data_IF_782737597888
#
_entry.id   IF_782737597888
#
_cell.length_a   1.000
_cell.length_b   1.000
_cell.length_c   1.000
_cell.angle_alpha   90.00
_cell.angle_beta   90.00
_cell.angle_gamma   90.00
#
_symmetry.space_group_name_H-M   'P 1'
#
loop_
_entity.id
_entity.type
_entity.pdbx_description
1 polymer ?
#
# COMPACT_ATOMS: atom_id res chain seq x y z
N UNK A 1 -27.68 -11.22 -24.78
CA UNK A 1 -27.92 -11.16 -23.25
C UNK A 1 -26.50 -10.93 -22.54
N UNK A 2 -25.48 -12.19 -22.62
CA UNK A 2 -24.19 -11.91 -22.27
C UNK A 2 -23.48 -10.35 -22.47
N UNK A 3 -23.42 -10.10 -23.23
CA UNK A 3 -22.90 -8.83 -23.86
C UNK A 3 -23.32 -7.57 -23.27
N UNK A 4 -24.71 -7.99 -22.66
CA UNK A 4 -25.09 -6.14 -22.52
C UNK A 4 -25.07 -6.42 -20.89
N UNK A 5 -24.75 -7.84 -20.07
CA UNK A 5 -24.35 -7.99 -18.89
C UNK A 5 -22.67 -7.56 -18.76
N UNK A 6 -21.89 -7.96 -19.66
CA UNK A 6 -20.44 -7.70 -19.34
C UNK A 6 -19.90 -6.04 -19.93
N UNK A 7 -20.70 -5.40 -20.25
CA UNK A 7 -21.20 -3.99 -20.70
C UNK A 7 -21.14 -3.56 -19.45
N UNK A 8 -22.22 -4.27 -18.59
CA UNK A 8 -22.46 -3.17 -16.97
C UNK A 8 -21.64 -3.37 -16.19
N UNK A 9 -21.44 -4.66 -16.21
CA UNK A 9 -19.98 -5.10 -15.18
C UNK A 9 -18.57 -3.86 -15.33
N UNK A 10 -18.19 -3.98 -16.64
CA UNK A 10 -17.25 -3.17 -17.13
C UNK A 10 -17.60 -1.45 -16.73
N UNK A 11 -18.85 -1.28 -16.66
CA UNK A 11 -19.10 -0.06 -16.52
C UNK A 11 -18.94 0.68 -14.51
N UNK A 12 -19.56 -0.58 -13.79
CA UNK A 12 -19.70 -0.56 -12.68
C UNK A 12 -18.28 -0.64 -12.33
N UNK A 13 -16.98 -1.09 -12.56
CA UNK A 13 -15.90 -1.68 -12.58
C UNK A 13 -15.56 0.10 -12.33
N UNK A 14 -15.60 0.41 -13.31
CA UNK A 14 -14.61 2.07 -13.73
C UNK A 14 -15.52 3.00 -12.95
N UNK A 15 -16.92 3.17 -12.54
CA UNK A 15 -17.59 3.91 -11.34
C UNK A 15 -17.14 3.52 -10.03
N UNK A 16 -16.99 2.18 -9.65
CA UNK A 16 -16.20 2.14 -8.31
C UNK A 16 -14.61 2.35 -8.72
N UNK A 17 -14.07 2.48 -9.24
CA UNK A 17 -12.25 3.09 -9.58
C UNK A 17 -12.13 3.92 -9.05
N UNK A 18 -12.88 4.63 -9.86
CA UNK A 18 -13.65 6.46 -9.72
C UNK A 18 -13.41 6.68 -8.80
N UNK A 19 -14.36 6.36 -7.94
CA UNK A 19 -14.77 6.72 -6.59
C UNK A 19 -13.57 6.57 -5.61
N UNK A 20 -12.87 5.39 -5.66
CA UNK A 20 -11.87 4.87 -5.30
C UNK A 20 -10.27 6.05 -4.82
N UNK A 21 -10.25 6.29 -6.39
CA UNK A 21 -9.28 6.84 -6.80
C UNK A 21 -9.76 8.11 -6.14
N UNK A 22 -10.96 8.69 -6.17
CA UNK A 22 -11.62 10.17 -5.54
C UNK A 22 -10.96 10.05 -3.70
N UNK A 23 -11.47 8.76 -3.36
CA UNK A 23 -11.33 8.56 -1.76
C UNK A 23 -9.79 8.27 -1.32
N UNK A 24 -9.18 8.15 -2.32
CA UNK A 24 -7.63 8.07 -2.36
C UNK A 24 -6.99 9.42 -2.06
N UNK A 25 -7.32 10.45 -2.91
CA UNK A 25 -7.35 12.17 -2.98
C UNK A 25 -7.76 12.55 -1.88
N UNK A 26 -8.96 12.32 -1.50
CA UNK A 26 -9.10 13.21 -0.27
C UNK A 26 -8.53 13.16 0.90
N UNK A 27 -8.18 11.86 1.19
CA UNK A 27 -7.08 11.34 2.20
C UNK A 27 -5.66 11.94 2.25
N UNK A 28 -4.94 12.06 1.11
CA UNK A 28 -4.00 12.58 0.70
C UNK A 28 -3.72 13.63 0.88
N UNK A 29 -4.38 14.86 0.60
CA UNK A 29 -4.87 16.27 0.89
C UNK A 29 -4.94 16.39 2.77
N UNK A 30 -5.69 15.36 3.31
CA UNK A 30 -6.40 15.22 4.85
C UNK A 30 -4.08 14.80 5.66
N UNK A 31 -3.81 14.11 4.71
CA UNK A 31 -2.60 13.68 6.07
C UNK A 31 -1.09 14.34 5.47
N UNK A 32 -1.09 14.66 4.01
CA UNK A 32 0.38 14.76 3.59
C UNK A 32 0.54 15.95 3.20
N UNK A 33 0.04 16.71 3.59
CA UNK A 33 0.01 18.26 2.59
C UNK A 33 0.54 18.95 3.58
N UNK A 34 1.71 19.36 2.82
CA UNK A 34 2.94 20.04 3.86
C UNK A 34 1.91 21.34 4.90
N UNK A 35 2.37 21.92 5.99
CA UNK A 35 1.66 22.45 6.75
C UNK A 35 1.58 24.13 6.54
N UNK A 36 2.56 24.82 5.40
CA UNK A 36 2.37 26.02 4.67
C UNK A 36 1.17 25.97 3.35
N UNK A 37 0.48 24.94 3.42
CA UNK A 37 -0.49 24.90 2.58
C UNK A 37 -1.86 25.09 3.44
N UNK A 38 -1.82 24.94 4.68
CA UNK A 38 -2.81 24.86 5.49
C UNK A 38 -3.84 26.22 5.55
N UNK A 39 -3.01 27.47 5.57
CA UNK A 39 -3.83 28.22 5.45
C UNK A 39 -4.54 28.80 4.24
N UNK A 40 -3.99 28.40 2.95
CA UNK A 40 -4.19 28.90 1.99
C UNK A 40 -5.48 28.31 1.29
N UNK A 41 -5.82 26.41 1.91
CA UNK A 41 -6.70 25.34 1.50
C UNK A 41 -6.96 24.67 2.63
N UNK A 42 -7.19 25.57 3.59
CA UNK A 42 -8.65 25.00 4.71
C UNK A 42 -10.29 25.01 4.13
N UNK A 43 -10.53 25.86 3.27
CA UNK A 43 -11.83 25.57 2.72
C UNK A 43 -12.04 24.62 1.84
N UNK A 44 -10.47 24.44 1.53
CA UNK A 44 -10.92 23.32 0.41
C UNK A 44 -10.64 21.67 0.90
N UNK A 45 -9.73 21.53 1.92
CA UNK A 45 -9.78 20.23 2.75
C UNK A 45 -10.96 20.02 3.16
N UNK A 46 -11.78 21.01 3.55
CA UNK A 46 -12.99 20.58 4.32
C UNK A 46 -14.25 20.11 3.35
N UNK A 47 -14.19 20.77 1.63
CA UNK A 47 -14.80 20.04 0.70
C UNK A 47 -14.36 18.89 0.36
N UNK A 48 -12.89 18.47 0.20
CA UNK A 48 -12.45 17.44 -0.18
C UNK A 48 -12.72 16.26 0.71
N UNK A 49 -12.84 16.15 2.36
CA UNK A 49 -13.17 15.53 3.60
C UNK A 49 -14.72 14.91 3.23
N UNK A 50 -15.98 16.21 2.97
CA UNK A 50 -17.08 15.94 2.58
C UNK A 50 -17.00 15.14 1.37
N UNK A 51 -16.33 15.19 0.15
CA UNK A 51 -16.72 14.62 -1.11
C UNK A 51 -15.88 13.17 -0.89
N UNK A 52 -14.51 13.18 -0.10
CA UNK A 52 -14.27 11.58 0.35
C UNK A 52 -14.78 11.03 1.27
N UNK A 53 -16.18 11.41 1.86
CA UNK A 53 -17.21 11.18 2.88
C UNK A 53 -17.85 10.67 2.21
N UNK A 54 -18.85 11.04 1.30
CA UNK A 54 -19.76 10.96 0.17
C UNK A 54 -19.15 9.69 -0.63
N UNK A 55 -17.65 9.99 -1.28
CA UNK A 55 -17.56 8.65 -2.04
C UNK A 55 -17.21 7.40 -1.35
N UNK A 56 -16.82 7.38 -0.21
CA UNK A 56 -16.80 6.28 0.95
C UNK A 56 -18.23 5.67 1.22
N UNK A 57 -19.29 6.40 1.14
CA UNK A 57 -20.76 5.67 1.46
C UNK A 57 -21.00 5.61 -0.32
N UNK A 58 -20.65 6.45 -0.95
CA UNK A 58 -21.28 5.38 -2.16
C UNK A 58 -20.79 4.11 -2.72
N UNK A 59 -18.95 3.81 -2.78
CA UNK A 59 -18.48 2.66 -3.08
C UNK A 59 -18.92 1.98 -1.84
N UNK A 60 -19.45 2.27 -0.28
CA UNK A 60 -20.04 1.24 0.57
C UNK A 60 -21.10 0.72 -0.55
N UNK A 61 -21.69 1.78 -0.69
CA UNK A 61 -23.55 0.95 -1.42
C UNK A 61 -23.73 0.09 -2.64
N UNK A 62 -22.50 0.78 -3.14
CA UNK A 62 -22.01 0.31 -4.39
C UNK A 62 -21.59 -1.27 -4.05
N UNK A 63 -20.72 -1.41 -3.31
CA UNK A 63 -20.20 -2.93 -3.28
C UNK A 63 -21.20 -3.66 -2.57
N UNK A 64 -22.13 -3.39 -1.79
CA UNK A 64 -23.05 -3.87 -0.99
C UNK A 64 -23.98 -4.55 -2.23
N UNK A 65 -24.21 -3.88 -3.55
CA UNK A 65 -25.39 -4.04 -4.96
C UNK A 65 -24.52 -4.81 -5.41
N UNK A 66 -23.08 -4.70 -5.89
CA UNK A 66 -22.09 -5.53 -6.80
C UNK A 66 -21.94 -6.82 -5.79
N UNK A 67 -21.54 -7.37 -4.78
CA UNK A 67 -21.88 -8.48 -4.32
C UNK A 67 -23.00 -9.29 -3.93
N UNK A 68 -24.57 -8.42 -3.91
CA UNK A 68 -25.53 -9.34 -4.02
C UNK A 68 -26.04 -9.53 -6.00
N UNK A 69 -25.53 -8.89 -6.51
CA UNK A 69 -25.83 -8.69 -7.97
C UNK A 69 -24.41 -10.28 -8.38
N UNK A 70 -23.47 -10.29 -8.10
CA UNK A 70 -22.61 -11.76 -8.23
C UNK A 70 -23.05 -12.58 -7.35
N UNK A 71 -23.91 -12.84 -7.05
CA UNK A 71 -24.27 -14.22 -6.10
C UNK A 71 -23.30 -14.33 -5.04
N UNK A 72 -22.47 -13.73 -4.89
CA UNK A 72 -21.19 -13.93 -3.34
C UNK A 72 -22.17 -13.64 -2.01
N UNK A 73 -23.68 -14.12 -1.96
CA UNK A 73 -23.49 -14.03 -0.39
C UNK A 73 -23.42 -15.28 0.51
N UNK A 74 -23.20 -15.90 -0.31
CA UNK A 74 -22.65 -17.34 0.66
C UNK A 74 -21.07 -16.92 0.63
N UNK A 75 -20.48 -16.60 0.14
CA UNK A 75 -19.19 -15.97 0.53
C UNK A 75 -18.94 -15.06 1.71
N UNK A 76 -20.14 -14.49 1.85
CA UNK A 76 -19.96 -13.31 3.13
C UNK A 76 -20.11 -14.12 4.09
N UNK A 77 -21.40 -15.11 3.75
CA UNK A 77 -21.35 -16.24 5.48
C UNK A 77 -20.10 -17.29 5.43
N UNK A 78 -19.22 -17.47 4.88
CA UNK A 78 -18.04 -18.29 4.79
C UNK A 78 -16.51 -17.43 5.36
N UNK A 79 -17.07 -15.72 4.83
CA UNK A 79 -15.52 -15.03 5.48
C UNK A 79 -16.48 -14.55 6.53
N UNK A 80 -17.52 -14.00 7.09
CA UNK A 80 -17.86 -13.62 8.57
C UNK A 80 -17.59 -14.55 9.06
N UNK A 81 -17.19 -15.83 9.22
CA UNK A 81 -16.49 -16.78 10.17
C UNK A 81 -15.71 -16.21 10.94
N UNK A 82 -15.83 -15.88 12.31
CA UNK A 82 -15.26 -15.30 12.92
C UNK A 82 -13.42 -15.49 12.78
N UNK A 83 -12.61 -14.49 12.13
CA UNK A 83 -11.50 -14.39 11.83
C UNK A 83 -10.89 -14.64 13.23
N UNK A 84 -10.67 -15.92 13.90
CA UNK A 84 -9.91 -15.94 15.38
C UNK A 84 -8.88 -15.86 15.36
N UNK A 85 -8.09 -14.62 16.29
CA UNK A 85 -6.77 -14.35 16.66
C UNK A 85 -5.78 -15.22 16.39
N UNK A 86 -6.30 -16.57 16.37
CA UNK A 86 -5.22 -17.84 16.58
C UNK A 86 -4.80 -18.13 14.87
N UNK A 87 -5.70 -17.32 13.96
CA UNK A 87 -5.32 -18.12 12.64
C UNK A 87 -4.38 -16.64 11.95
N UNK A 88 -4.42 -15.54 12.93
CA UNK A 88 -3.14 -14.66 12.99
C UNK A 88 -1.78 -15.35 12.96
N UNK A 89 -1.93 -15.72 13.60
CA UNK A 89 -0.64 -16.65 14.63
C UNK A 89 -0.32 -17.91 13.23
N UNK A 90 -0.81 -18.41 12.63
CA UNK A 90 -0.74 -19.19 11.47
C UNK A 90 -0.75 -18.54 10.09
N UNK A 91 -0.06 -17.53 10.04
CA UNK A 91 0.09 -17.22 8.79
C UNK A 91 1.58 -17.23 8.18
N UNK A 92 1.77 -17.43 7.14
CA UNK A 92 3.00 -17.64 6.69
C UNK A 92 4.27 -16.71 6.69
N UNK A 93 5.62 -17.31 7.16
CA UNK A 93 6.53 -16.86 7.32
C UNK A 93 7.11 -15.47 6.48
N UNK A 94 6.56 -15.64 5.48
CA UNK A 94 6.64 -14.66 3.82
C UNK A 94 5.72 -13.04 4.26
N UNK A 95 4.96 -13.99 4.82
CA UNK A 95 3.76 -12.58 4.77
C UNK A 95 4.27 -11.81 6.71
N UNK A 96 4.96 -12.30 7.47
CA UNK A 96 5.37 -11.49 8.58
C UNK A 96 6.84 -10.69 8.10
N UNK A 97 7.42 -11.92 7.47
CA UNK A 97 9.38 -11.15 7.02
C UNK A 97 8.33 -9.83 5.59
N UNK A 98 7.33 -10.20 5.56
CA UNK A 98 6.69 -8.81 4.15
C UNK A 98 6.43 -7.54 4.82
N UNK A 99 5.34 -7.80 6.24
CA UNK A 99 5.04 -6.86 7.17
C UNK A 99 5.99 -5.71 7.66
N UNK A 100 7.05 -7.02 8.31
CA UNK A 100 8.50 -6.31 8.60
C UNK A 100 8.96 -5.38 7.59
N UNK A 101 9.52 -5.51 6.58
CA UNK A 101 10.09 -5.21 5.31
C UNK A 101 9.19 -3.86 5.01
N UNK A 102 8.00 -3.66 4.94
CA UNK A 102 7.32 -2.83 4.81
C UNK A 102 7.35 -1.78 6.36
N UNK A 103 7.11 -1.63 7.32
CA UNK A 103 7.49 -1.51 8.40
C UNK A 103 8.68 -0.95 8.57
N UNK A 104 9.80 -1.62 8.56
CA UNK A 104 11.37 -0.95 8.19
C UNK A 104 11.84 0.27 7.17
N UNK A 105 10.92 0.04 5.80
CA UNK A 105 11.01 0.89 4.73
C UNK A 105 10.05 2.02 5.27
N UNK A 106 8.91 2.35 5.84
CA UNK A 106 8.24 3.16 5.97
C UNK A 106 8.74 3.98 7.94
N UNK A 107 9.17 3.17 8.12
CA UNK A 107 9.91 4.02 9.72
C UNK A 107 11.49 4.49 9.69
N UNK A 108 12.08 4.41 7.85
CA UNK A 108 13.18 5.54 7.69
C UNK A 108 12.48 6.70 6.62
N UNK A 109 11.39 6.32 5.88
CA UNK A 109 10.80 7.32 5.29
C UNK A 109 9.87 8.65 6.20
N UNK A 110 8.60 8.28 6.96
CA UNK A 110 8.08 8.71 7.62
C UNK A 110 8.21 9.88 8.48
N UNK A 111 9.30 9.29 9.70
CA UNK A 111 10.14 10.06 10.77
C UNK A 111 10.99 11.20 9.97
N UNK A 112 11.31 11.06 9.12
CA UNK A 112 12.15 11.92 7.84
C UNK A 112 11.67 12.62 7.65
N UNK A 113 10.78 13.10 7.08
CA UNK A 113 9.78 13.61 6.19
C UNK A 113 9.09 14.61 6.81
N UNK A 114 8.36 13.83 8.43
CA UNK A 114 7.83 14.88 9.67
C UNK A 114 9.03 15.86 9.96
N UNK A 115 10.08 15.70 9.94
CA UNK A 115 11.19 16.51 10.22
C UNK A 115 11.91 17.04 9.40
N UNK A 116 11.48 16.71 8.08
CA UNK A 116 12.32 17.25 6.86
C UNK A 116 12.83 19.44 6.72
N UNK A 117 11.49 19.41 7.35
CA UNK A 117 11.29 20.72 6.79
C UNK A 117 12.48 21.73 7.96
N UNK A 118 12.33 20.81 9.15
CA UNK A 118 13.23 21.84 10.21
C UNK A 118 14.59 21.58 10.20
N UNK A 119 15.01 20.22 9.57
CA UNK A 119 16.28 19.55 8.90
C UNK A 119 17.06 20.72 7.72
N UNK A 120 16.37 20.71 6.77
CA UNK A 120 16.29 21.43 6.06
C UNK A 120 16.87 23.24 6.45
N UNK A 121 16.12 23.73 7.37
CA UNK A 121 16.45 24.80 7.80
C UNK A 121 17.48 24.87 8.30
N UNK A 122 17.98 23.95 9.39
CA UNK A 122 18.91 23.93 10.23
C UNK A 122 20.15 23.46 9.62
N UNK A 123 20.32 22.87 8.68
CA UNK A 123 21.00 22.67 7.45
C UNK A 123 22.02 23.40 6.60
N UNK A 124 20.75 23.87 5.80
CA UNK A 124 20.73 25.11 4.48
C UNK A 124 20.67 26.48 4.83
N UNK A 125 21.95 27.53 5.11
CA UNK A 125 21.08 28.69 5.44
C UNK A 125 20.49 29.39 4.11
N UNK A 126 19.23 30.06 4.27
CA UNK A 126 18.93 30.81 2.98
C UNK A 126 18.05 30.15 2.53
N UNK A 127 16.97 29.17 3.30
CA UNK A 127 15.85 28.52 3.22
C UNK A 127 14.75 29.42 4.55
N UNK A 128 13.67 29.89 3.54
CA UNK A 128 12.26 30.27 4.70
C UNK A 128 11.64 28.33 5.18
N UNK A 129 11.04 28.67 6.60
CA UNK A 129 10.20 27.78 6.59
C UNK A 129 9.33 27.57 5.97
N UNK A 130 8.80 28.31 4.95
CA UNK A 130 8.05 28.12 3.59
C UNK A 130 8.87 27.34 2.69
N UNK A 131 9.64 27.60 1.97
CA UNK A 131 10.37 26.57 0.75
C UNK A 131 11.10 25.22 1.19
N UNK A 132 11.11 25.23 2.95
CA UNK A 132 11.86 23.89 3.63
C UNK A 132 10.60 22.83 3.69
N UNK A 133 9.45 23.40 4.19
CA UNK A 133 7.75 22.51 3.90
C UNK A 133 7.77 22.10 2.41
N UNK A 134 7.78 22.85 1.22
CA UNK A 134 7.51 22.72 0.25
C UNK A 134 8.30 21.22 -0.62
N UNK A 135 9.75 22.09 -0.07
CA UNK A 135 11.24 20.78 -0.40
C UNK A 135 10.73 19.65 -0.10
N UNK A 136 10.38 19.53 1.13
CA UNK A 136 9.96 18.31 2.07
C UNK A 136 8.55 17.39 1.51
N UNK A 137 7.79 18.26 1.03
CA UNK A 137 6.42 17.48 0.41
C UNK A 137 6.33 17.04 -0.93
N UNK A 138 7.68 17.76 -1.66
CA UNK A 138 7.95 17.49 -2.86
C UNK A 138 7.98 15.79 -2.85
N UNK A 139 8.48 14.99 -2.25
CA UNK A 139 8.30 13.45 -1.88
C UNK A 139 7.17 13.44 -2.08
N UNK A 140 6.26 13.59 -1.86
CA UNK A 140 4.51 13.04 -1.55
C UNK A 140 4.17 13.49 -3.22
N UNK A 141 4.16 14.66 -3.56
CA UNK A 141 3.99 15.20 -5.16
C UNK A 141 4.36 14.51 -6.28
N UNK A 142 6.17 14.32 -6.10
CA UNK A 142 6.73 13.20 -6.99
C UNK A 142 6.04 12.12 -6.68
N UNK A 143 5.81 11.40 -5.48
CA UNK A 143 4.95 10.03 -5.68
C UNK A 143 3.57 10.01 -6.28
N UNK A 144 2.89 10.74 -5.84
CA UNK A 144 1.46 11.45 -6.58
C UNK A 144 1.57 10.86 -7.98
N UNK A 145 2.70 11.46 -8.47
CA UNK A 145 2.27 11.73 -10.01
C UNK A 145 3.06 9.89 -10.73
N UNK A 146 4.62 9.59 -10.13
CA UNK A 146 4.98 8.27 -10.40
C UNK A 146 4.20 7.39 -10.13
N UNK A 147 3.40 6.87 -9.33
CA UNK A 147 2.54 6.01 -8.57
C UNK A 147 1.79 5.28 -9.34
N UNK A 148 1.58 5.96 -10.30
CA UNK A 148 0.19 5.67 -11.46
C UNK A 148 1.20 4.79 -12.77
N UNK A 149 2.22 5.56 -13.03
CA UNK A 149 3.11 4.87 -14.06
C UNK A 149 3.70 3.55 -13.81
N UNK A 150 4.69 3.61 -12.06
CA UNK A 150 5.31 2.82 -11.65
C UNK A 150 4.16 1.35 -11.29
N UNK A 151 2.77 1.84 -11.12
CA UNK A 151 1.79 0.93 -10.89
C UNK A 151 1.57 -0.66 -11.84
N UNK A 152 1.73 0.29 -13.42
CA UNK A 152 1.63 -0.40 -14.77
C UNK A 152 3.08 -1.30 -15.13
N UNK A 153 3.65 -0.47 -14.44
CA UNK A 153 5.56 -0.70 -14.89
C UNK A 153 5.27 -1.84 -14.09
N UNK A 154 5.32 -1.97 -12.66
CA UNK A 154 5.61 -3.30 -11.68
C UNK A 154 4.46 -4.41 -12.24
N UNK A 155 3.30 -4.64 -12.66
CA UNK A 155 2.33 -5.15 -13.22
C UNK A 155 3.05 -5.73 -14.61
N UNK A 156 3.42 -5.22 -15.53
CA UNK A 156 3.97 -5.92 -16.31
C UNK A 156 5.78 -6.34 -16.46
N UNK A 157 6.11 -5.78 -15.65
CA UNK A 157 7.66 -6.45 -15.52
C UNK A 157 7.25 -7.62 -14.33
N UNK A 158 6.57 -7.99 -13.05
CA UNK A 158 6.53 -8.22 -11.98
C UNK A 158 7.99 -8.28 -11.04
N UNK A 159 7.95 -9.43 -10.48
CA UNK A 159 9.32 -9.26 -9.89
C UNK A 159 9.19 -8.33 -8.28
N UNK A 160 8.15 -8.38 -7.91
CA UNK A 160 7.65 -7.53 -6.59
C UNK A 160 8.88 -7.33 -5.56
N UNK A 161 9.07 -8.84 -5.17
CA UNK A 161 10.40 -9.01 -4.25
C UNK A 161 11.84 -8.50 -4.80
N UNK A 162 12.18 -8.74 -5.68
CA UNK A 162 13.38 -8.10 -6.31
C UNK A 162 13.46 -6.54 -6.26
N UNK A 163 11.99 -6.13 -6.72
CA UNK A 163 11.91 -4.70 -6.93
C UNK A 163 11.88 -4.23 -5.31
N UNK A 164 11.48 -4.84 -4.21
CA UNK A 164 11.41 -3.92 -2.70
C UNK A 164 12.98 -4.28 -2.23
N UNK A 165 13.88 -4.95 -2.87
CA UNK A 165 14.94 -5.16 -2.52
C UNK A 165 16.09 -3.77 -3.53
N UNK A 166 15.35 -3.85 -4.32
CA UNK A 166 16.27 -2.89 -5.44
C UNK A 166 15.55 -1.38 -5.09
N UNK A 167 14.60 -0.98 -4.31
CA UNK A 167 14.32 0.30 -3.36
C UNK A 167 15.00 0.76 -2.38
N UNK A 168 14.93 -0.63 -1.30
CA UNK A 168 15.76 -0.33 -0.26
C UNK A 168 17.37 0.19 0.07
N UNK A 169 17.81 -0.92 -1.24
CA UNK A 169 19.25 -0.49 -1.68
C UNK A 169 18.96 1.06 -2.24
N UNK A 170 18.00 1.72 -3.24
CA UNK A 170 18.17 3.15 -3.78
C UNK A 170 18.19 3.62 -2.89
N UNK A 171 17.05 3.68 -1.38
CA UNK A 171 17.33 4.32 -0.31
C UNK A 171 18.07 4.77 0.58
N UNK A 172 19.12 4.07 0.44
CA UNK A 172 20.26 4.05 0.97
C UNK A 172 21.25 5.26 0.85
N UNK A 173 21.80 5.72 -0.65
CA UNK A 173 22.60 6.74 -0.93
C UNK A 173 21.95 7.97 -0.79
N UNK A 174 20.57 7.91 -0.78
CA UNK A 174 19.67 8.79 -0.30
C UNK A 174 19.97 9.51 0.92
N UNK A 175 19.61 8.54 2.16
CA UNK A 175 20.23 9.04 3.43
C UNK A 175 21.79 9.42 3.59
N UNK A 176 22.35 8.51 3.33
CA UNK A 176 23.89 8.92 2.72
C UNK A 176 24.46 10.31 2.42
N UNK A 177 23.41 10.88 1.22
CA UNK A 177 23.86 12.10 0.88
C UNK A 177 23.18 13.35 1.60
N UNK A 178 22.00 13.39 2.16
CA UNK A 178 21.23 13.61 3.30
C UNK A 178 22.22 13.88 4.61
N UNK A 179 23.06 12.75 5.08
CA UNK A 179 23.39 12.55 6.04
C UNK A 179 25.36 14.21 5.91
N UNK A 180 25.59 13.62 4.90
CA UNK A 180 27.02 13.97 4.46
C UNK A 180 27.59 14.96 3.62
N UNK A 181 26.43 15.09 2.75
CA UNK A 181 26.74 16.39 1.50
C UNK A 181 25.46 17.45 1.69
N UNK A 182 25.91 18.48 0.64
CA UNK A 182 25.47 19.49 0.63
C UNK A 182 24.83 19.86 -0.15
N UNK A 183 24.11 18.65 -0.91
CA UNK A 183 23.05 18.65 -2.34
C UNK A 183 21.87 19.40 -2.12
N UNK A 184 21.68 20.13 -3.31
CA UNK A 184 20.54 20.78 -3.29
C UNK A 184 18.94 20.08 -2.49
N UNK A 185 18.16 20.19 -1.27
CA UNK A 185 17.57 19.30 -1.11
C UNK A 185 16.28 18.38 -1.60
N UNK A 186 16.27 19.20 -2.83
CA UNK A 186 15.01 19.17 -3.71
C UNK A 186 15.66 17.66 -4.50
N UNK A 187 16.66 17.41 -4.97
CA UNK A 187 17.08 15.89 -5.47
C UNK A 187 17.34 15.37 -4.62
N UNK A 188 17.20 15.35 -3.37
CA UNK A 188 17.55 13.55 -2.45
C UNK A 188 16.02 13.88 -2.14
N UNK A 189 14.37 14.97 -1.84
CA UNK A 189 13.70 14.65 -1.46
C UNK A 189 12.63 13.60 -2.53
N UNK A 190 12.70 14.77 -4.24
CA UNK A 190 12.37 13.83 -5.23
C UNK A 190 12.71 12.68 -5.14
N UNK A 191 14.01 12.35 -5.35
CA UNK A 191 14.37 10.46 -5.06
C UNK A 191 13.80 10.04 -4.04
N UNK A 192 14.20 10.31 -2.92
CA UNK A 192 13.41 9.68 -1.92
C UNK A 192 11.66 9.28 -2.37
N UNK A 193 11.34 10.33 -3.06
CA UNK A 193 9.45 9.81 -3.43
C UNK A 193 9.88 9.07 -4.77
N UNK A 194 10.46 8.94 -5.44
CA UNK A 194 10.54 8.10 -6.12
C UNK A 194 10.82 6.59 -5.73
N UNK A 195 11.52 6.37 -4.99
CA UNK A 195 11.89 5.13 -4.20
C UNK A 195 10.92 4.59 -3.19
N UNK A 196 9.92 5.86 -2.88
CA UNK A 196 8.52 5.35 -2.52
C UNK A 196 7.46 5.19 -2.96
N UNK A 197 7.76 5.73 -4.43
CA UNK A 197 6.63 5.33 -4.93
C UNK A 197 6.40 3.89 -5.68
N UNK A 198 7.80 3.14 -5.91
CA UNK A 198 8.58 1.87 -6.10
C UNK A 198 8.23 0.58 -5.16
N UNK A 199 8.17 1.15 -3.84
CA UNK A 199 7.98 0.63 -2.47
C UNK A 199 6.43 0.69 -2.51
N UNK A 200 6.20 1.38 -2.38
CA UNK A 200 4.78 1.37 -2.09
C UNK A 200 3.65 0.73 -3.12
N UNK A 201 3.96 0.54 -4.58
CA UNK A 201 3.11 0.13 -5.25
C UNK A 201 3.81 -1.52 -6.01
N UNK A 202 4.85 -1.78 -5.32
CA UNK A 202 5.28 -3.56 -5.35
C UNK A 202 5.07 -4.27 -3.60
N UNK A 203 5.13 -3.41 -2.57
CA UNK A 203 5.26 -4.14 -1.21
C UNK A 203 3.59 -4.34 -0.55
N UNK A 204 2.57 -3.33 -1.02
CA UNK A 204 0.91 -3.42 -0.76
C UNK A 204 0.32 -4.33 -1.73
N UNK A 205 0.70 -4.84 -2.70
CA UNK A 205 0.06 -5.28 -3.18
C UNK A 205 0.57 -7.06 -3.49
N UNK A 206 1.50 -6.80 -2.86
CA UNK A 206 2.12 -8.42 -2.32
C UNK A 206 1.44 -8.94 -1.52
N UNK A 207 0.84 -8.37 -0.33
CA UNK A 207 0.29 -9.25 0.72
C UNK A 207 -0.75 -9.69 0.11
N UNK A 208 -2.31 -9.56 -0.14
CA UNK A 208 -2.97 -10.67 -0.88
C UNK A 208 -2.75 -11.82 -1.62
N UNK A 209 -1.48 -11.69 -1.98
CA UNK A 209 -0.55 -12.66 -2.74
C UNK A 209 0.16 -13.65 -2.13
N UNK A 210 0.08 -13.79 -0.85
CA UNK A 210 1.16 -14.48 0.40
C UNK A 210 -0.09 -14.79 1.08
N UNK A 211 -0.93 -14.03 1.79
CA UNK A 211 -1.80 -14.63 1.99
C UNK A 211 -3.69 -15.55 1.50
N UNK A 212 -3.94 -16.20 2.67
CA UNK A 212 -5.67 -16.94 1.59
C UNK A 212 -6.69 -15.90 1.20
N UNK A 213 -7.70 -16.05 0.53
CA UNK A 213 -8.31 -14.73 0.07
C UNK A 213 -9.53 -14.70 1.34
N UNK A 214 -10.21 -15.60 2.52
CA UNK A 214 -10.16 -15.52 3.80
C UNK A 214 -9.99 -14.64 4.67
N UNK A 215 -8.73 -14.29 4.84
CA UNK A 215 -7.96 -13.22 5.91
C UNK A 215 -7.27 -12.33 5.12
N UNK A 216 -8.01 -11.95 3.78
CA UNK A 216 -7.09 -10.85 3.19
C UNK A 216 -7.20 -9.66 3.92
N UNK A 217 -8.62 -9.10 4.11
CA UNK A 217 -8.66 -7.83 5.13
C UNK A 217 -8.16 -7.69 6.70
N UNK A 218 -8.07 -8.90 7.47
CA UNK A 218 -7.32 -8.97 8.53
C UNK A 218 -5.85 -8.77 7.95
N UNK A 219 -5.40 -9.41 7.43
CA UNK A 219 -3.90 -9.45 6.90
C UNK A 219 -3.49 -7.97 6.54
N UNK A 220 -4.35 -7.57 5.82
CA UNK A 220 -4.19 -6.07 5.10
C UNK A 220 -4.19 -4.84 6.64
N UNK A 221 -4.97 -5.36 7.68
CA UNK A 221 -5.71 -4.27 8.67
C UNK A 221 -4.19 -4.39 9.97
N UNK A 222 -3.82 -5.58 9.71
CA UNK A 222 -2.45 -6.07 11.29
C UNK A 222 -1.55 -5.64 10.34
N UNK A 223 -1.09 -5.74 8.96
CA UNK A 223 -0.25 -4.84 8.20
C UNK A 223 -0.35 -3.17 8.74
N UNK A 224 -1.17 -2.59 8.71
CA UNK A 224 -1.49 -1.52 8.49
C UNK A 224 -0.63 -0.27 10.20
N UNK A 225 -1.59 -1.82 10.96
CA UNK A 225 -1.01 -1.75 12.84
C UNK A 225 0.16 -1.98 12.75
N UNK A 226 0.92 -2.49 12.60
CA UNK A 226 2.16 -2.95 12.74
C UNK A 226 3.06 -2.00 12.03
N UNK A 227 2.79 -1.40 10.87
CA UNK A 227 3.69 -0.41 10.31
C UNK A 227 3.20 1.29 11.17
N UNK A 228 2.24 1.47 11.70
CA UNK A 228 1.65 2.62 12.14
C UNK A 228 2.84 2.70 13.77
N UNK A 229 2.47 1.32 14.30
CA UNK A 229 3.08 0.98 15.37
C UNK A 229 4.79 1.33 15.59
N UNK A 230 5.00 0.97 14.35
CA UNK A 230 6.60 1.24 13.86
C UNK A 230 7.06 2.72 13.57
N UNK A 231 6.38 3.55 13.33
CA UNK A 231 6.55 4.72 13.09
C UNK A 231 5.87 5.55 14.27
N UNK A 232 5.37 5.43 14.46
CA UNK A 232 4.78 5.92 16.12
C UNK A 232 5.68 5.86 16.99
N UNK A 233 6.64 4.77 17.34
CA UNK A 233 7.93 4.47 17.85
C UNK A 233 9.00 5.13 17.24
N UNK A 234 9.56 5.16 16.03
CA UNK A 234 10.47 5.78 15.05
C UNK A 234 10.49 6.95 15.89
N UNK A 235 9.06 7.59 15.46
CA UNK A 235 8.92 9.71 15.53
C UNK A 235 9.42 9.69 17.43
N UNK A 236 8.96 8.54 18.04
CA UNK A 236 9.33 8.65 19.42
C UNK A 236 10.74 9.16 19.90
N UNK A 237 11.59 7.80 19.10
CA UNK A 237 12.87 8.05 19.28
C UNK A 237 13.29 9.42 18.57
N UNK A 238 13.32 9.44 17.19
CA UNK A 238 13.44 10.74 17.07
C UNK A 238 13.72 11.94 17.40
N UNK A 239 12.43 11.92 18.58
CA UNK A 239 12.13 13.01 19.17
C UNK A 239 13.02 13.34 20.19
N UNK A 240 13.29 12.00 20.89
CA UNK A 240 14.38 12.24 22.04
C UNK A 240 15.76 12.35 21.70
N UNK A 241 16.53 12.15 20.12
CA UNK A 241 17.33 12.04 20.00
C UNK A 241 17.61 13.73 19.39
N UNK A 242 16.87 14.61 19.04
CA UNK A 242 16.89 15.59 18.55
C UNK A 242 16.17 16.65 20.11
N UNK A 243 15.55 16.08 21.02
CA UNK A 243 15.39 16.62 22.01
C UNK A 243 14.02 17.64 22.08
N UNK A 244 13.68 17.80 23.66
CA UNK A 244 12.06 17.91 23.65
C UNK A 244 12.61 19.42 24.82
N UNK A 245 13.76 20.15 24.80
CA UNK A 245 13.92 20.86 25.06
C UNK A 245 13.69 22.35 24.12
N UNK A 246 13.01 22.64 23.78
CA UNK A 246 12.08 24.41 23.27
C UNK A 246 13.16 25.40 24.10
N UNK A 247 14.15 25.84 23.53
CA UNK A 247 14.48 27.18 23.63
C UNK A 247 15.43 28.06 22.43
N UNK A 248 14.59 27.78 21.93
CA UNK A 248 15.15 29.07 20.51
C UNK A 248 16.26 28.71 19.86
N UNK A 249 17.10 27.97 20.00
CA UNK A 249 18.77 27.80 19.36
C UNK A 249 18.74 27.27 18.57
N UNK A 250 18.78 27.27 17.01
CA UNK A 250 19.20 25.89 15.95
C UNK A 250 19.41 24.68 16.59
N UNK A 251 18.90 23.44 16.42
CA UNK A 251 19.48 22.53 16.66
C UNK A 251 20.97 22.06 16.01
N UNK A 252 21.87 21.62 16.96
CA UNK A 252 23.14 21.26 16.42
C UNK A 252 22.81 20.03 15.51
N UNK A 253 24.17 20.36 14.51
CA UNK A 253 23.88 19.46 13.33
C UNK A 253 24.53 18.14 13.67
N UNK A 254 24.75 18.01 14.98
CA UNK A 254 25.60 16.25 15.11
C UNK A 254 24.14 15.82 15.95
N UNK A 255 23.03 16.05 16.03
CA UNK A 255 21.93 15.78 16.85
C UNK A 255 21.00 15.06 15.18
N UNK A 256 21.23 16.26 14.10
CA UNK A 256 20.71 15.73 12.54
C UNK A 256 21.49 14.38 12.19
N UNK A 257 22.55 14.40 12.38
CA UNK A 257 23.54 13.35 11.85
C UNK A 257 22.99 12.15 12.85
N UNK A 258 23.17 12.13 14.15
CA UNK A 258 22.30 11.16 14.63
C UNK A 258 21.03 10.68 14.46
N UNK A 259 20.02 11.31 14.09
CA UNK A 259 18.71 10.75 13.22
C UNK A 259 18.87 10.04 12.09
N UNK A 260 20.17 10.52 11.52
CA UNK A 260 20.22 10.20 10.02
C UNK A 260 21.11 9.27 9.85
N UNK A 261 21.78 8.46 10.78
CA UNK A 261 22.48 7.29 11.67
C UNK A 261 21.39 6.22 11.67
N UNK A 262 20.34 6.43 12.63
CA UNK A 262 18.94 6.05 12.88
C UNK A 262 18.56 5.40 11.82
N UNK A 263 18.22 6.59 10.84
CA UNK A 263 17.76 6.39 9.32
C UNK A 263 18.18 5.34 8.62
N UNK A 264 19.73 5.51 8.86
CA UNK A 264 20.60 4.50 8.09
C UNK A 264 20.41 3.16 8.37
N UNK A 265 20.50 3.31 9.59
CA UNK A 265 20.09 1.85 10.52
C UNK A 265 18.95 1.37 9.90
N UNK A 266 17.98 1.99 10.34
CA UNK A 266 16.52 1.07 9.90
C UNK A 266 16.45 0.68 8.48
N UNK A 267 17.11 1.50 7.32
CA UNK A 267 17.04 1.07 6.08
C UNK A 267 18.21 -0.28 5.80
N UNK A 268 19.15 -0.19 6.46
CA UNK A 268 20.05 -1.36 6.43
C UNK A 268 18.77 -2.66 7.03
N UNK A 269 18.45 -2.62 8.16
CA UNK A 269 17.17 -3.60 8.36
C UNK A 269 16.31 -4.01 7.59
N UNK A 270 15.81 -2.29 7.13
CA UNK A 270 14.84 -3.19 5.23
C UNK A 270 15.74 -3.70 4.86
N UNK A 271 16.88 -3.79 4.15
CA UNK A 271 17.53 -4.45 3.03
C UNK A 271 17.92 -5.84 3.84
N UNK A 272 18.00 -6.06 4.63
CA UNK A 272 18.51 -7.28 5.35
C UNK A 272 17.34 -8.19 5.59
N UNK A 273 15.67 -7.30 6.23
CA UNK A 273 14.61 -8.40 5.79
C UNK A 273 13.94 -8.44 4.87
N UNK A 274 14.13 -7.70 3.47
CA UNK A 274 14.02 -7.76 2.06
C UNK A 274 14.50 -8.76 1.25
N UNK A 275 16.31 -8.92 1.61
CA UNK A 275 16.75 -10.21 0.97
C UNK A 275 16.29 -11.60 1.81
N UNK A 276 16.22 -11.45 3.23
CA UNK A 276 15.72 -12.61 3.79
C UNK A 276 14.18 -12.95 3.19
N UNK A 277 13.13 -11.87 3.03
CA UNK A 277 12.16 -12.13 2.57
C UNK A 277 12.19 -13.16 0.75
N UNK A 278 13.28 -12.21 -0.16
CA UNK A 278 13.40 -12.80 -1.40
C UNK A 278 14.33 -14.44 -1.13
N UNK A 279 14.79 -14.78 -0.27
CA UNK A 279 15.47 -16.08 0.21
C UNK A 279 14.63 -16.72 0.49
N UNK A 280 13.73 -16.42 1.43
CA UNK A 280 12.43 -17.68 1.65
C UNK A 280 11.51 -18.00 0.40
N UNK A 281 11.13 -16.90 -0.10
CA UNK A 281 10.23 -16.80 -1.23
C UNK A 281 10.40 -17.55 -2.38
N UNK A 282 12.22 -17.25 -2.87
CA UNK A 282 12.34 -18.73 -3.53
C UNK A 282 12.48 -20.28 -3.34
N UNK A 283 13.20 -20.17 -2.04
CA UNK A 283 12.72 -21.50 -1.32
C UNK A 283 11.49 -21.98 -1.31
N UNK A 284 10.04 -21.23 -1.19
CA UNK A 284 9.04 -22.00 -1.43
C UNK A 284 8.40 -21.59 -2.73
N UNK A 285 8.47 -21.35 -3.47
CA UNK A 285 7.92 -21.49 -4.74
C UNK A 285 7.90 -19.94 -5.87
N UNK A 286 8.60 -18.83 -5.07
CA UNK A 286 8.62 -18.27 -5.88
C UNK A 286 7.54 -17.07 -6.24
N UNK A 287 6.93 -17.30 -5.10
CA UNK A 287 5.30 -16.78 -5.49
C UNK A 287 5.15 -14.94 -6.04
N UNK A 288 6.23 -14.21 -5.34
CA UNK A 288 6.50 -13.10 -4.94
C UNK A 288 6.98 -12.57 -6.64
N UNK A 289 7.77 -13.36 -7.14
CA UNK A 289 8.88 -13.13 -8.17
C UNK A 289 8.18 -13.62 -9.69
N UNK A 290 6.66 -14.11 -9.79
CA UNK A 290 6.55 -14.77 -10.97
C UNK A 290 6.06 -14.16 -11.27
N UNK A 291 6.36 -13.44 -12.66
CA UNK A 291 5.60 -12.77 -13.65
C UNK A 291 4.35 -13.07 -14.20
N UNK A 292 3.47 -11.79 -14.33
CA UNK A 292 2.12 -11.79 -14.50
C UNK A 292 1.83 -12.17 -15.82
N UNK A 293 2.28 -12.98 -16.22
CA UNK A 293 1.91 -13.65 -17.81
C UNK A 293 0.55 -13.81 -17.65
N UNK A 294 -0.12 -12.38 -18.32
CA UNK A 294 -1.94 -12.08 -18.91
C UNK A 294 -2.45 -13.52 -19.23
N UNK A 295 -3.37 -13.96 -18.06
CA UNK A 295 -4.05 -15.25 -18.76
C UNK A 295 -4.51 -15.10 -19.84
N UNK A 296 -4.61 -15.16 -20.96
CA UNK A 296 -5.30 -15.62 -22.23
C UNK A 296 -6.52 -15.47 -21.76
N UNK A 297 -7.67 -14.64 -22.30
CA UNK A 297 -9.22 -14.65 -22.13
C UNK A 297 -9.70 -16.52 -21.43
N UNK A 298 -10.19 -16.18 -20.06
CA UNK A 298 -11.01 -17.70 -20.11
C UNK A 298 -11.91 -18.04 -21.34
N UNK A 299 -11.81 -18.89 -22.56
CA UNK A 299 -12.14 -19.81 -23.44
C UNK A 299 -13.30 -20.54 -22.45
N UNK A 300 -14.40 -19.89 -21.87
CA UNK A 300 -15.29 -20.55 -21.52
C UNK A 300 -15.30 -22.22 -22.03
N UNK A 301 -14.89 -23.41 -21.26
CA UNK A 301 -15.20 -24.85 -21.17
C UNK A 301 -16.38 -24.59 -21.38
N UNK A 302 -16.57 -24.97 -22.68
CA UNK A 302 -17.96 -25.70 -23.37
C UNK A 302 -18.23 -26.79 -22.50
N UNK A 303 -18.27 -27.08 -21.67
CA UNK A 303 -18.56 -28.42 -20.96
C UNK A 303 -20.03 -29.04 -21.73
N UNK A 304 -19.32 -29.70 -22.21
CA UNK A 304 -20.23 -30.77 -23.52
C UNK A 304 -21.00 -31.17 -22.82
N UNK A 305 -22.69 -30.81 -23.04
CA UNK A 305 -24.19 -31.16 -22.37
C UNK A 305 -24.71 -31.86 -23.29
N UNK A 306 -23.97 -33.41 -23.33
CA UNK A 306 -24.00 -34.36 -24.20
C UNK A 306 -23.98 -35.71 -23.47
N UNK A 307 -23.85 -35.43 -21.92
CA UNK A 307 -24.41 -37.10 -21.35
C UNK A 307 -25.25 -36.73 -19.83
N UNK A 308 -26.61 -35.81 -19.74
CA UNK A 308 -27.37 -36.86 -18.78
C UNK A 308 -28.67 -37.38 -19.65
N UNK A 309 -28.70 -38.54 -20.24
CA UNK A 309 -30.02 -39.74 -20.23
C UNK A 309 -30.75 -39.30 -18.50
N UNK A 310 -32.07 -39.26 -18.68
CA UNK A 310 -32.68 -39.26 -17.83
C UNK A 310 -33.59 -40.45 -17.23
N UNK A 311 -32.74 -40.92 -15.86
CA UNK A 311 -33.24 -42.02 -15.17
C UNK A 311 -34.63 -41.09 -14.71
N UNK A 312 -35.52 -42.17 -15.39
CA UNK A 312 -36.80 -42.58 -15.37
C UNK A 312 -37.12 -42.99 -13.98
N UNK A 313 -37.61 -42.71 -13.31
CA UNK A 313 -38.31 -43.68 -12.25
C UNK A 313 -39.73 -43.71 -12.96
N UNK A 314 -39.76 -45.50 -13.06
CA UNK A 314 -40.96 -45.87 -13.47
C UNK A 314 -41.35 -46.84 -11.92
N UNK A 315 -41.85 -45.98 -10.81
CA UNK A 315 -43.24 -46.56 -10.61
C UNK A 315 -44.13 -45.80 -9.94
N UNK A 316 -44.64 -46.55 -11.06
CA UNK A 316 -46.32 -46.69 -10.94
C UNK A 316 -47.26 -46.67 -12.30
N UNK A 317 -47.45 -47.71 -12.47
CA UNK A 317 -48.73 -48.43 -13.44
C UNK A 317 -48.41 -50.10 -13.61
N UNK A 318 -48.46 -51.14 -12.68
CA UNK A 318 -48.84 -52.10 -12.73
C UNK A 318 -50.03 -53.29 -12.04
N UNK A 319 -51.12 -52.66 -11.47
CA UNK A 319 -52.38 -53.58 -11.17
C UNK A 319 -53.65 -53.25 -11.94
N UNK A 320 -53.79 -53.38 -13.30
CA UNK A 320 -54.77 -54.00 -13.97
C UNK A 320 -54.84 -54.95 -15.33
N UNK A 321 -55.49 -56.09 -14.72
CA UNK A 321 -55.94 -56.86 -15.92
C UNK A 321 -55.26 -57.85 -16.70
N UNK A 322 -55.42 -59.49 -16.49
CA UNK A 322 -55.33 -60.75 -16.80
C UNK A 322 -53.94 -61.41 -16.35
#
# INVERSE_FOLDING_TARGET
MRIAMQKHVSYYRFVVLFFNCMLTFGSYFCFDIPSVLQDQFQGVRTILCVLGFCSAVTVSILDKVGMKQLGLDGAIQEESKKVRVQDIRRLPLRYWLLVLTIMFFYNGVFPFVADASKFIQDKYAGYDQRTASYIAGAVYDSSLVLSAVVGILIDYVGLRGILAVLCAILTLPVFALLAFTLVPPLVSTLWLGVTYSFAAASMWPSIPLVVPQATIGTAMGLATSVQMIGIGLSNLLVGRILGTKSSESKIPLWRWQQMMIFMLANTIACIVASVILNIVDKKQGSTLNKMTKRRPPVESESRDEADRTPILNDEDDRNSIN
#
